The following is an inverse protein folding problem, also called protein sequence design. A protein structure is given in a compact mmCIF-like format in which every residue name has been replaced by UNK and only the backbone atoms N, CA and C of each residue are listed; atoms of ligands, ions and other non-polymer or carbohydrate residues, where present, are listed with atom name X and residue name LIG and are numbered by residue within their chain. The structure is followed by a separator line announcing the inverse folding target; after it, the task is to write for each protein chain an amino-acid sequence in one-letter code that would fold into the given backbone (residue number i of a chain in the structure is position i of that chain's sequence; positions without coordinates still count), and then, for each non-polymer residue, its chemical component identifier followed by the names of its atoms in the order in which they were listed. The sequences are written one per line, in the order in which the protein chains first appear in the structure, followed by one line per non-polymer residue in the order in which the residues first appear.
data_IF_741913288031
#
_entry.id   IF_741913288031
#
_cell.length_a   1.000
_cell.length_b   1.000
_cell.length_c   1.000
_cell.angle_alpha   90.00
_cell.angle_beta   90.00
_cell.angle_gamma   90.00
#
_symmetry.space_group_name_H-M   'P 1'
#
loop_
_entity.id
_entity.type
_entity.pdbx_description
1 polymer ?
#
# COMPACT_ATOMS: atom_id res chain seq x y z
N UNK A 1 -3.22 -20.21 -31.33
CA UNK A 1 -2.95 -20.39 -30.61
C UNK A 1 -2.72 -19.26 -28.66
N UNK A 2 -3.96 -19.25 -28.58
CA UNK A 2 -4.34 -17.81 -27.52
C UNK A 2 -3.42 -18.65 -25.71
N UNK A 3 -2.05 -17.82 -25.93
CA UNK A 3 -1.61 -17.40 -24.56
C UNK A 3 -1.76 -17.32 -23.49
N UNK A 4 -2.62 -18.02 -22.43
CA UNK A 4 -2.96 -17.38 -21.56
C UNK A 4 -2.21 -16.71 -20.08
N UNK A 5 -0.56 -17.00 -20.60
CA UNK A 5 0.46 -16.28 -20.34
C UNK A 5 0.67 -14.91 -20.14
N UNK A 6 0.21 -14.70 -21.27
CA UNK A 6 -0.39 -13.24 -21.83
C UNK A 6 -1.33 -12.34 -21.61
N UNK A 7 -2.62 -13.29 -20.95
CA UNK A 7 -3.20 -12.48 -20.25
C UNK A 7 -3.17 -11.97 -19.03
N UNK A 8 -2.20 -12.79 -17.88
CA UNK A 8 -1.41 -12.78 -17.35
C UNK A 8 0.04 -12.08 -16.70
N UNK A 9 0.09 -11.81 -17.77
CA UNK A 9 1.40 -10.73 -17.94
C UNK A 9 1.11 -9.42 -17.83
N UNK A 10 0.15 -9.42 -17.65
CA UNK A 10 -0.62 -7.86 -16.82
C UNK A 10 -0.82 -7.85 -15.64
N UNK A 11 -0.86 -9.09 -14.83
CA UNK A 11 -1.26 -9.33 -13.52
C UNK A 11 -0.52 -8.20 -12.28
N UNK A 12 0.51 -7.82 -12.47
CA UNK A 12 0.55 -7.08 -11.36
C UNK A 12 0.81 -5.65 -11.57
N UNK A 13 0.30 -5.39 -12.30
CA UNK A 13 0.61 -3.81 -13.01
C UNK A 13 -0.52 -2.71 -12.04
N UNK A 14 -1.39 -3.53 -11.57
CA UNK A 14 -2.44 -2.84 -10.77
C UNK A 14 -2.17 -2.87 -9.52
N UNK A 15 -1.58 -4.02 -9.10
CA UNK A 15 -1.36 -4.23 -7.51
C UNK A 15 0.38 -3.04 -7.19
N UNK A 16 0.94 -3.14 -8.09
CA UNK A 16 2.46 -2.31 -8.29
C UNK A 16 1.88 -1.42 -7.91
N UNK A 17 0.78 -0.93 -9.17
CA UNK A 17 0.64 0.64 -8.95
C UNK A 17 -0.07 0.93 -8.09
N UNK A 18 -0.86 0.56 -7.34
CA UNK A 18 -1.66 0.96 -6.00
C UNK A 18 -0.47 0.77 -4.71
N UNK A 19 0.43 0.40 -5.15
CA UNK A 19 1.55 -0.01 -4.05
C UNK A 19 2.47 1.20 -4.28
N UNK A 20 2.72 1.15 -5.60
CA UNK A 20 3.44 2.35 -5.49
C UNK A 20 2.86 4.59 -5.13
N UNK A 21 1.58 4.38 -5.41
CA UNK A 21 0.60 5.09 -5.05
C UNK A 21 0.21 5.65 -3.68
N UNK A 22 1.16 4.34 -2.87
CA UNK A 22 0.62 5.13 -0.81
C UNK A 22 1.46 6.15 -0.60
N UNK A 23 2.65 6.31 -1.01
CA UNK A 23 3.31 7.12 -0.55
C UNK A 23 2.69 8.80 -1.01
N UNK A 24 2.12 8.94 -2.02
CA UNK A 24 0.99 10.25 -2.73
C UNK A 24 0.45 10.24 -2.18
N UNK A 25 -0.36 9.17 -1.77
CA UNK A 25 -1.38 8.82 -1.07
C UNK A 25 -1.67 9.53 0.15
N UNK A 26 -0.26 8.80 0.88
CA UNK A 26 -0.05 9.45 2.39
C UNK A 26 0.19 10.91 2.20
N UNK A 27 0.64 11.55 1.45
CA UNK A 27 1.05 13.04 1.29
C UNK A 27 -0.09 13.76 0.93
N UNK A 28 -1.46 13.49 0.33
CA UNK A 28 -2.30 13.85 -0.22
C UNK A 28 -3.21 13.80 1.27
N UNK A 29 -2.93 12.98 2.70
CA UNK A 29 -3.45 13.38 3.58
C UNK A 29 -2.63 13.88 4.48
N UNK A 30 -1.78 13.80 5.15
CA UNK A 30 -0.85 14.43 6.03
C UNK A 30 -0.13 15.66 5.74
N UNK A 31 -0.17 16.20 4.27
CA UNK A 31 0.31 17.20 3.29
C UNK A 31 1.63 17.06 3.76
N UNK A 32 2.78 18.20 4.10
CA UNK A 32 4.16 18.16 5.06
C UNK A 32 3.99 18.06 6.19
N UNK A 33 3.00 17.32 6.83
CA UNK A 33 3.19 16.92 8.13
C UNK A 33 3.99 15.48 7.91
N UNK A 34 4.27 14.94 7.23
CA UNK A 34 4.88 13.73 7.38
C UNK A 34 5.25 13.06 6.61
N UNK A 35 6.51 11.72 6.27
CA UNK A 35 6.97 11.45 4.64
C UNK A 35 6.55 10.11 4.89
N UNK A 36 6.06 9.54 3.63
CA UNK A 36 5.69 7.90 3.35
C UNK A 36 6.23 7.56 2.28
N UNK A 37 7.57 6.12 2.26
CA UNK A 37 7.95 5.51 1.59
C UNK A 37 8.05 4.13 1.38
N UNK A 38 7.84 3.78 0.02
CA UNK A 38 7.48 2.16 0.10
C UNK A 38 9.10 1.38 -0.14
N UNK A 39 9.77 0.97 0.60
CA UNK A 39 10.73 -0.18 0.22
C UNK A 39 10.43 -1.41 0.33
N UNK A 40 11.67 -2.59 -0.12
CA UNK A 40 11.62 -4.18 -0.38
C UNK A 40 10.47 -4.31 -0.60
N UNK A 41 9.85 -3.41 -1.85
CA UNK A 41 8.84 -3.85 -2.75
C UNK A 41 9.49 -5.53 -3.84
N UNK A 42 8.62 -6.26 -3.72
CA UNK A 42 8.98 -8.05 -4.45
C UNK A 42 7.79 -8.27 -5.13
N UNK A 43 7.63 -7.47 -6.22
CA UNK A 43 6.30 -7.71 -7.12
C UNK A 43 5.56 -8.58 -7.15
N UNK A 44 6.61 -9.88 -7.72
CA UNK A 44 6.20 -11.03 -7.66
C UNK A 44 5.14 -12.16 -6.69
N UNK A 45 5.62 -11.62 -5.16
CA UNK A 45 5.00 -12.14 -4.33
C UNK A 45 4.15 -10.78 -3.24
N UNK A 46 4.09 -9.89 -3.52
CA UNK A 46 3.12 -8.61 -3.03
C UNK A 46 3.93 -8.41 -1.82
N UNK A 47 4.71 -8.35 -1.01
CA UNK A 47 5.55 -8.28 -0.25
C UNK A 47 6.66 -6.65 -0.15
N UNK A 48 6.05 -5.85 0.85
CA UNK A 48 7.09 -4.72 0.84
C UNK A 48 6.55 -4.18 2.34
N UNK A 49 7.30 -2.98 2.20
CA UNK A 49 7.71 -1.92 3.15
C UNK A 49 7.00 -0.62 3.67
N UNK A 50 6.21 -0.05 4.31
CA UNK A 50 6.07 1.31 4.60
C UNK A 50 6.85 1.48 5.23
N UNK A 51 8.10 2.62 5.06
CA UNK A 51 8.40 3.59 5.85
C UNK A 51 7.79 4.80 6.19
N UNK A 52 7.26 5.26 7.73
CA UNK A 52 7.30 6.70 8.09
C UNK A 52 7.67 7.37 8.41
N UNK A 53 7.71 8.69 8.41
CA UNK A 53 8.48 9.31 9.33
C UNK A 53 7.51 10.39 9.44
N UNK A 54 7.22 11.45 11.04
CA UNK A 54 6.50 12.24 11.14
C UNK A 54 7.48 13.36 11.11
N UNK A 55 6.56 14.91 11.14
CA UNK A 55 7.18 16.29 11.44
C UNK A 55 8.59 16.15 12.60
N UNK A 56 8.01 15.49 13.38
CA UNK A 56 8.58 15.56 14.95
C UNK A 56 10.06 14.46 14.77
N UNK A 57 9.97 13.74 14.03
CA UNK A 57 11.36 12.98 13.66
C UNK A 57 11.30 11.51 14.21
N UNK A 58 9.79 10.83 14.10
CA UNK A 58 9.48 9.58 15.25
C UNK A 58 9.22 8.95 13.44
N UNK A 59 9.88 8.17 13.40
CA UNK A 59 9.75 6.89 12.33
C UNK A 59 9.49 5.42 12.18
N UNK A 60 8.38 5.01 11.61
CA UNK A 60 7.66 3.42 12.05
C UNK A 60 7.92 2.73 10.51
N UNK A 61 8.14 1.98 10.93
CA UNK A 61 8.38 0.70 9.69
C UNK A 61 7.48 -0.44 9.63
N UNK A 62 6.38 -0.32 8.65
CA UNK A 62 5.18 -1.71 8.38
C UNK A 62 5.41 -2.41 7.33
N UNK A 63 5.60 -3.38 7.62
CA UNK A 63 5.88 -5.07 7.15
C UNK A 63 4.27 -5.06 6.45
N UNK A 64 4.21 -5.17 5.26
CA UNK A 64 2.94 -5.36 4.86
C UNK A 64 3.12 -6.21 3.37
N UNK A 65 1.79 -6.90 3.18
CA UNK A 65 1.32 -7.80 2.12
C UNK A 65 0.34 -7.33 1.16
N UNK A 66 0.06 -7.45 -0.08
CA UNK A 66 -0.74 -7.08 -0.87
C UNK A 66 -1.14 -8.01 -1.90
N UNK A 67 -2.53 -8.84 -1.67
CA UNK A 67 -2.79 -10.19 -2.34
C UNK A 67 -3.85 -9.34 -3.65
N UNK A 68 -3.86 -9.74 -4.57
CA UNK A 68 -5.01 -9.76 -5.79
C UNK A 68 -6.22 -10.78 -5.53
N UNK A 69 -6.92 -10.53 -4.88
CA UNK A 69 -8.70 -11.27 -4.72
C UNK A 69 -9.96 -11.46 -6.13
N UNK A 70 -9.08 -11.59 -7.16
CA UNK A 70 -10.08 -11.35 -8.49
C UNK A 70 -9.73 -10.01 -9.49
N UNK A 71 -11.05 -8.76 -8.89
CA UNK A 71 -10.47 -7.43 -9.35
C UNK A 71 -9.82 -6.42 -8.16
N UNK A 72 -10.42 -6.96 -7.01
CA UNK A 72 -9.75 -5.95 -5.52
C UNK A 72 -8.49 -6.41 -5.31
N UNK A 73 -7.91 -5.93 -4.28
CA UNK A 73 -6.44 -5.51 -3.51
C UNK A 73 -7.08 -5.56 -2.08
N UNK A 74 -5.84 -6.71 -1.66
CA UNK A 74 -5.96 -7.06 -0.06
C UNK A 74 -5.18 -6.89 0.76
N UNK A 75 -4.67 -5.70 1.14
CA UNK A 75 -3.47 -5.30 2.19
C UNK A 75 -3.51 -5.97 3.42
N UNK A 76 -2.45 -5.93 4.12
CA UNK A 76 -2.36 -7.05 5.12
C UNK A 76 -1.46 -6.55 6.04
N UNK A 77 -1.60 -6.15 6.74
CA UNK A 77 -0.24 -6.79 8.19
C UNK A 77 -0.87 -7.04 9.63
N UNK A 78 -0.14 -7.38 10.58
CA UNK A 78 -0.16 -7.73 11.74
C UNK A 78 -1.46 -8.28 12.03
N UNK A 79 -2.43 -9.33 11.19
CA UNK A 79 -3.45 -9.57 11.46
C UNK A 79 -4.52 -8.64 11.02
N UNK A 80 -4.58 -7.53 10.74
CA UNK A 80 -5.58 -6.62 10.00
C UNK A 80 -5.33 -6.57 8.26
N UNK A 81 -6.49 -6.26 7.85
CA UNK A 81 -6.55 -6.32 6.43
C UNK A 81 -7.31 -5.59 6.26
N UNK A 82 -7.02 -4.83 4.67
CA UNK A 82 -8.36 -4.11 4.35
C UNK A 82 -8.75 -4.39 2.69
N UNK A 83 -9.71 -4.22 2.01
CA UNK A 83 -9.97 -4.75 0.79
C UNK A 83 -10.30 -3.33 -0.05
N UNK A 84 -9.32 -3.23 -1.00
CA UNK A 84 -9.62 -2.11 -1.83
C UNK A 84 -10.05 -2.48 -3.41
N UNK A 85 -11.09 -1.96 -3.88
CA UNK A 85 -11.60 -2.03 -4.86
C UNK A 85 -11.35 -1.22 -6.21
N UNK A 86 -10.66 -1.45 -7.20
CA UNK A 86 -10.46 -0.57 -8.59
C UNK A 86 -11.72 1.01 -8.91
N UNK A 87 -11.38 1.85 -9.27
CA UNK A 87 -10.10 2.12 -9.48
C UNK A 87 -9.09 2.14 -8.56
N UNK A 88 -7.91 2.30 -8.44
CA UNK A 88 -6.98 2.79 -7.83
C UNK A 88 -6.64 4.23 -7.14
N UNK A 89 -7.24 4.85 -6.49
CA UNK A 89 -7.24 5.99 -6.05
C UNK A 89 -6.71 6.23 -4.77
N UNK A 90 -5.69 7.87 -4.53
CA UNK A 90 -5.18 7.79 -3.46
C UNK A 90 -6.52 7.83 -2.03
N UNK A 91 -7.18 8.50 -2.50
CA UNK A 91 -8.71 8.41 -1.67
C UNK A 91 -9.27 7.36 -1.08
N UNK A 92 -8.97 5.89 -2.33
CA UNK A 92 -9.40 4.49 -1.40
C UNK A 92 -8.41 3.95 -1.12
N UNK A 93 -7.26 4.17 -1.22
CA UNK A 93 -5.75 4.11 -0.53
C UNK A 93 -5.78 4.14 1.04
N UNK A 94 -6.36 5.53 1.48
CA UNK A 94 -6.52 6.05 2.81
C UNK A 94 -6.39 4.22 3.64
N UNK A 95 -7.48 3.92 3.41
CA UNK A 95 -7.93 2.78 5.03
C UNK A 95 -6.28 2.19 4.77
N UNK A 96 -5.80 1.39 3.60
CA UNK A 96 -4.61 0.66 4.65
C UNK A 96 -3.61 1.61 4.94
N UNK A 97 -3.38 3.15 5.36
CA UNK A 97 -2.54 3.66 6.61
C UNK A 97 -3.26 3.22 7.80
N UNK A 98 -4.40 3.26 8.14
CA UNK A 98 -5.17 2.81 9.10
C UNK A 98 -4.24 1.63 10.09
N UNK A 99 -4.60 0.61 9.05
CA UNK A 99 -4.14 -0.73 9.23
C UNK A 99 -2.48 -0.76 9.54
N UNK A 100 -1.84 0.09 9.02
CA UNK A 100 -0.22 0.60 9.10
C UNK A 100 0.66 0.83 9.82
N UNK A 101 -0.77 1.85 10.45
CA UNK A 101 -0.01 2.81 11.91
C UNK A 101 -1.26 2.34 13.00
N UNK A 102 -1.33 1.31 12.91
CA UNK A 102 -2.36 0.61 14.10
C UNK A 102 -1.72 0.41 15.15
N UNK A 103 -1.20 1.38 16.07
CA UNK A 103 -0.21 1.21 17.44
C UNK A 103 1.07 1.72 17.16
N UNK A 104 0.77 2.59 16.29
CA UNK A 104 2.14 3.07 16.00
C UNK A 104 1.72 4.72 16.56
N UNK A 105 2.66 5.42 16.86
CA UNK A 105 3.31 6.76 17.76
C UNK A 105 2.79 8.03 16.73
N UNK A 106 2.49 7.42 15.77
CA UNK A 106 2.18 8.38 14.52
C UNK A 106 0.51 8.06 14.00
N UNK A 107 0.09 9.66 14.80
CA UNK A 107 -1.35 9.61 14.74
C UNK A 107 -1.88 9.76 12.83
N UNK A 108 -3.19 9.87 12.50
CA UNK A 108 -3.54 10.17 11.27
C UNK A 108 -4.02 11.12 11.35
N UNK A 109 -4.12 12.11 10.93
CA UNK A 109 -4.71 13.41 10.55
C UNK A 109 -6.65 12.99 10.10
#
# INVERSE_FOLDING_TARGET
MFSLSKLFAGKDCARTKAIKMLPQAYAEMVGDAGQCRVKHLRPSIGVFELHFCSASGVSHVCQMTACVTGVDLVFATNNRNVLVSPPFTPAKLRPVFAIALAGSEIALR
#
